data_IF_137716703786
#
_entry.id   IF_137716703786
#
_cell.length_a   1.000
_cell.length_b   1.000
_cell.length_c   1.000
_cell.angle_alpha   90.00
_cell.angle_beta   90.00
_cell.angle_gamma   90.00
#
_symmetry.space_group_name_H-M   'P 1'
#
loop_
_entity.id
_entity.type
_entity.pdbx_description
1 polymer ?
#
# COMPACT_ATOMS: atom_id res chain seq x y z
N UNK A 1 30.76 19.45 30.20
CA UNK A 1 30.40 18.64 29.47
C UNK A 1 30.27 17.51 29.67
N UNK A 2 29.16 16.54 29.60
CA UNK A 2 29.28 15.41 29.32
C UNK A 2 29.26 14.84 27.79
N UNK A 3 30.45 14.41 27.46
CA UNK A 3 30.51 13.38 26.84
C UNK A 3 29.04 12.68 26.37
N UNK A 4 28.34 12.70 25.17
CA UNK A 4 27.40 11.97 24.89
C UNK A 4 28.33 10.28 24.07
N UNK A 5 27.91 9.48 24.77
CA UNK A 5 28.44 8.10 24.54
C UNK A 5 28.21 7.68 22.59
N UNK A 6 29.06 7.73 21.72
CA UNK A 6 28.81 7.25 20.69
C UNK A 6 28.52 5.78 20.08
N UNK A 7 28.80 5.21 21.50
CA UNK A 7 28.56 3.71 21.65
C UNK A 7 26.99 3.56 21.68
N UNK A 8 26.22 4.46 22.33
CA UNK A 8 24.25 3.73 22.58
C UNK A 8 23.85 4.23 20.84
N UNK A 9 24.71 4.92 19.99
CA UNK A 9 23.77 5.50 18.60
C UNK A 9 24.13 4.44 17.42
N UNK A 10 25.42 4.08 17.95
CA UNK A 10 25.55 3.08 17.04
C UNK A 10 24.67 1.36 17.14
N UNK A 11 24.71 0.99 18.29
CA UNK A 11 24.28 -0.13 18.89
C UNK A 11 22.20 0.17 18.30
N UNK A 12 22.26 1.03 18.58
CA UNK A 12 20.72 1.50 18.05
C UNK A 12 20.39 1.29 16.39
N UNK A 13 21.52 1.64 15.32
CA UNK A 13 21.05 1.63 14.00
C UNK A 13 21.95 0.56 14.02
N UNK A 14 22.75 -0.65 14.72
CA UNK A 14 22.89 -1.76 14.13
C UNK A 14 22.00 -2.69 14.56
N UNK A 15 20.70 -2.70 15.55
CA UNK A 15 19.82 -3.07 16.01
C UNK A 15 18.73 -3.11 14.88
N UNK A 16 18.54 -2.05 14.51
CA UNK A 16 17.61 -1.67 13.15
C UNK A 16 17.85 -1.88 11.58
N UNK A 17 18.90 -2.14 11.33
CA UNK A 17 19.78 -2.76 10.56
C UNK A 17 19.46 -4.46 10.42
N UNK A 18 19.45 -4.61 11.86
CA UNK A 18 19.74 -6.30 12.09
C UNK A 18 18.26 -7.20 11.29
N UNK A 19 17.24 -5.80 12.52
CA UNK A 19 15.96 -6.13 11.75
C UNK A 19 15.14 -6.23 10.19
N UNK A 20 15.71 -5.06 9.45
CA UNK A 20 15.56 -4.71 8.15
C UNK A 20 15.81 -6.27 7.42
N UNK A 21 16.98 -6.26 7.60
CA UNK A 21 17.94 -7.71 7.26
C UNK A 21 17.30 -9.02 7.98
N UNK A 22 16.89 -9.15 8.62
CA UNK A 22 16.07 -10.31 9.01
C UNK A 22 14.63 -10.99 8.24
N UNK A 23 14.09 -9.76 8.13
CA UNK A 23 12.83 -9.42 7.29
C UNK A 23 13.11 -10.02 5.35
N UNK A 24 14.35 -9.43 5.35
CA UNK A 24 14.72 -9.23 3.64
C UNK A 24 15.01 -10.87 4.12
N UNK A 25 15.93 -11.52 4.76
CA UNK A 25 16.30 -12.47 4.59
C UNK A 25 15.03 -13.53 5.13
N UNK A 26 14.16 -13.48 5.55
CA UNK A 26 13.29 -14.28 5.94
C UNK A 26 12.05 -14.29 4.56
N UNK A 27 11.72 -13.23 3.78
CA UNK A 27 11.39 -13.01 2.54
C UNK A 27 12.02 -13.75 1.52
N UNK A 28 12.98 -13.73 1.35
CA UNK A 28 13.78 -14.56 0.30
C UNK A 28 13.63 -16.00 0.92
N UNK A 29 14.20 -16.55 1.91
CA UNK A 29 14.19 -17.56 2.82
C UNK A 29 12.62 -18.68 2.48
N UNK A 30 11.22 -17.84 2.47
CA UNK A 30 10.48 -17.90 1.88
C UNK A 30 10.16 -17.73 0.67
N UNK A 31 10.34 -17.34 -0.29
CA UNK A 31 10.67 -17.07 -1.67
C UNK A 31 11.40 -18.44 -1.92
N UNK A 32 12.63 -18.91 -1.83
CA UNK A 32 13.30 -19.89 -2.40
C UNK A 32 12.70 -21.21 -1.82
N UNK A 33 12.23 -21.65 -0.09
CA UNK A 33 11.02 -22.58 -0.05
C UNK A 33 10.06 -22.87 -1.03
N UNK A 34 9.53 -21.43 -1.28
CA UNK A 34 8.18 -21.78 -2.35
C UNK A 34 8.77 -21.99 -3.70
N UNK A 35 9.88 -21.89 -3.98
CA UNK A 35 10.15 -21.83 -5.52
C UNK A 35 10.78 -23.59 -5.74
N UNK A 36 11.34 -24.30 -4.23
CA UNK A 36 11.74 -25.35 -3.66
C UNK A 36 10.04 -26.46 -4.06
N UNK A 37 8.80 -25.93 -2.91
CA UNK A 37 7.71 -26.42 -2.79
C UNK A 37 7.35 -26.47 -4.48
N UNK A 38 7.43 -25.40 -4.62
CA UNK A 38 6.59 -25.25 -6.59
C UNK A 38 7.52 -26.71 -7.38
N UNK A 39 8.56 -26.55 -7.24
CA UNK A 39 9.17 -27.84 -7.90
C UNK A 39 9.09 -29.00 -7.56
N UNK A 40 8.55 -29.26 -6.75
CA UNK A 40 7.97 -30.58 -6.33
C UNK A 40 6.72 -31.09 -6.17
N UNK A 41 5.99 -29.98 -6.52
CA UNK A 41 4.16 -29.54 -6.83
C UNK A 41 4.20 -29.76 -8.17
N UNK A 42 5.01 -29.58 -9.09
CA UNK A 42 4.62 -30.10 -10.91
C UNK A 42 3.99 -31.33 -11.14
N UNK A 43 3.72 -32.11 -10.26
CA UNK A 43 2.84 -32.93 -10.31
C UNK A 43 1.49 -33.31 -9.88
N UNK A 44 0.74 -32.20 -9.15
CA UNK A 44 -0.34 -31.79 -8.54
C UNK A 44 -0.68 -30.92 -8.57
N UNK A 45 -2.06 -31.01 -8.67
CA UNK A 45 -3.08 -30.01 -8.93
C UNK A 45 -2.78 -29.14 -7.85
N UNK A 46 -2.67 -28.03 -8.24
CA UNK A 46 -1.80 -26.18 -7.28
C UNK A 46 -2.79 -25.28 -7.62
N UNK A 47 -3.54 -24.82 -6.71
CA UNK A 47 -4.65 -23.34 -7.34
C UNK A 47 -3.71 -22.68 -6.44
N UNK A 48 -3.98 -21.43 -7.66
CA UNK A 48 -3.53 -20.30 -7.19
C UNK A 48 -4.74 -19.01 -6.31
N UNK A 49 -3.90 -18.99 -5.29
CA UNK A 49 -5.10 -17.55 -4.92
C UNK A 49 -4.39 -16.48 -4.92
N UNK A 50 -5.09 -15.74 -5.47
CA UNK A 50 -4.36 -13.72 -5.65
C UNK A 50 -5.29 -13.02 -4.88
N UNK A 51 -5.08 -12.47 -4.16
CA UNK A 51 -5.49 -11.87 -2.80
C UNK A 51 -6.52 -10.21 -3.85
N UNK A 52 -6.60 -9.98 -5.26
CA UNK A 52 -7.39 -9.46 -5.82
C UNK A 52 -8.91 -9.83 -6.24
N UNK A 53 -8.62 -11.49 -6.09
CA UNK A 53 -9.54 -12.66 -6.54
C UNK A 53 -10.18 -12.58 -5.44
N UNK A 54 -9.52 -12.52 -3.97
CA UNK A 54 -10.56 -12.56 -2.94
C UNK A 54 -11.86 -11.63 -2.80
N UNK A 55 -12.00 -10.40 -3.52
CA UNK A 55 -13.19 -9.01 -3.36
C UNK A 55 -14.23 -10.05 -3.11
N UNK A 56 -15.14 -9.66 -2.59
CA UNK A 56 -16.60 -10.46 -2.94
C UNK A 56 -17.04 -10.35 -3.78
N UNK A 57 -16.54 -11.40 -5.11
CA UNK A 57 -17.43 -11.28 -6.34
C UNK A 57 -18.57 -10.94 -6.93
N UNK A 58 -19.31 -10.51 -5.86
CA UNK A 58 -20.61 -9.81 -5.73
C UNK A 58 -20.28 -8.30 -5.64
N UNK A 59 -20.54 -7.45 -7.09
CA UNK A 59 -20.53 -5.90 -7.19
C UNK A 59 -21.66 -5.73 -6.54
N UNK A 60 -21.04 -5.15 -5.20
CA UNK A 60 -22.28 -4.23 -4.31
C UNK A 60 -22.75 -3.27 -5.06
N UNK A 61 -23.94 -3.45 -5.50
CA UNK A 61 -24.57 -2.34 -6.28
C UNK A 61 -25.07 -1.55 -5.79
N UNK A 62 -24.97 0.07 -5.82
CA UNK A 62 -25.21 0.95 -5.62
C UNK A 62 -26.91 0.96 -5.33
N UNK A 63 -27.50 1.16 -3.93
CA UNK A 63 -28.94 0.94 -3.85
C UNK A 63 -29.73 1.95 -5.16
N UNK A 64 -30.89 1.36 -5.25
CA UNK A 64 -31.97 2.37 -6.01
C UNK A 64 -32.07 3.44 -4.91
N UNK A 65 -31.93 4.69 -5.47
CA UNK A 65 -32.76 5.91 -5.04
C UNK A 65 -31.18 6.67 -4.62
N UNK A 66 -29.88 6.55 -4.66
CA UNK A 66 -29.12 6.84 -4.36
C UNK A 66 -28.20 7.44 -5.32
N UNK A 67 -27.95 9.21 -5.00
CA UNK A 67 -27.78 10.36 -6.04
C UNK A 67 -26.49 9.68 -6.40
N UNK A 68 -25.69 9.46 -7.80
CA UNK A 68 -24.85 9.19 -8.73
C UNK A 68 -23.83 10.26 -8.83
N UNK A 69 -22.40 10.16 -8.32
CA UNK A 69 -21.46 10.99 -8.65
C UNK A 69 -20.97 10.50 -9.78
N UNK A 70 -20.37 11.43 -11.09
CA UNK A 70 -19.82 11.11 -11.64
C UNK A 70 -18.43 11.91 -12.20
N UNK A 71 -17.50 11.43 -12.85
CA UNK A 71 -15.65 12.07 -12.38
C UNK A 71 -15.05 12.22 -13.89
N UNK A 72 -14.13 13.11 -14.18
CA UNK A 72 -13.56 13.19 -15.26
C UNK A 72 -12.20 13.02 -14.80
N UNK A 73 -11.92 11.52 -14.84
CA UNK A 73 -10.08 11.37 -13.98
C UNK A 73 -10.01 10.26 -15.22
N UNK A 74 -8.69 10.29 -15.09
CA UNK A 74 -7.67 8.88 -15.91
C UNK A 74 -8.24 7.72 -15.02
N UNK A 75 -9.03 6.27 -16.08
CA UNK A 75 -9.44 5.38 -15.88
C UNK A 75 -8.89 4.10 -15.94
N UNK A 76 -8.85 2.90 -15.21
CA UNK A 76 -8.41 1.69 -15.51
C UNK A 76 -7.39 1.47 -14.11
N UNK A 77 -6.44 0.44 -14.24
CA UNK A 77 -5.39 -0.16 -13.73
C UNK A 77 -4.41 0.88 -13.35
N UNK A 78 -4.29 0.84 -15.01
CA UNK A 78 -2.87 1.70 -14.59
C UNK A 78 -2.62 3.25 -13.88
N UNK A 79 -3.48 3.59 -13.76
CA UNK A 79 -3.80 5.26 -12.92
C UNK A 79 -3.40 4.49 -11.62
N UNK A 80 -4.15 3.36 -10.99
CA UNK A 80 -3.60 2.81 -10.06
C UNK A 80 -2.61 2.47 -9.49
N UNK A 81 -1.82 2.14 -10.44
CA UNK A 81 -0.28 1.36 -10.20
C UNK A 81 0.71 3.04 -10.09
N UNK A 82 0.67 3.89 -11.15
CA UNK A 82 1.37 5.10 -10.94
C UNK A 82 0.84 6.12 -9.09
N UNK A 83 -0.17 5.83 -9.01
CA UNK A 83 -0.49 6.40 -7.85
C UNK A 83 0.27 5.24 -6.55
N UNK A 84 0.04 3.93 -6.62
CA UNK A 84 0.59 3.59 -5.57
C UNK A 84 2.60 3.60 -5.78
N UNK A 85 2.79 3.33 -6.51
CA UNK A 85 4.29 4.23 -7.16
C UNK A 85 5.01 5.06 -6.62
N UNK A 86 4.04 6.37 -6.95
CA UNK A 86 4.33 7.50 -6.12
C UNK A 86 3.90 7.42 -4.54
N UNK A 87 3.01 7.04 -3.87
CA UNK A 87 2.91 6.77 -2.31
C UNK A 87 4.55 6.11 -2.42
N UNK A 88 4.34 4.69 -2.82
CA UNK A 88 5.47 4.32 -2.64
C UNK A 88 6.85 5.09 -2.13
N UNK A 89 7.46 5.82 -3.54
CA UNK A 89 8.24 6.77 -3.43
C UNK A 89 8.50 7.80 -2.38
N UNK A 90 7.16 8.46 -2.22
CA UNK A 90 7.10 9.29 -1.14
C UNK A 90 7.24 8.91 0.24
N UNK A 91 6.79 7.92 0.65
CA UNK A 91 6.76 7.06 2.14
C UNK A 91 8.34 6.37 1.91
N UNK A 92 8.89 6.52 1.01
CA UNK A 92 10.65 5.89 0.91
C UNK A 92 11.20 7.06 1.01
N UNK A 93 10.90 8.39 1.10
CA UNK A 93 11.62 9.84 0.82
C UNK A 93 10.83 10.49 2.10
N UNK A 94 10.29 9.89 2.95
CA UNK A 94 9.55 10.88 3.90
C UNK A 94 10.12 11.39 4.86
N UNK A 95 11.53 11.01 5.46
CA UNK A 95 12.26 12.36 5.88
C UNK A 95 12.42 13.26 5.41
N UNK A 96 11.94 13.60 3.83
CA UNK A 96 12.50 15.00 3.43
C UNK A 96 10.86 15.46 2.91
N UNK A 97 9.91 14.22 2.94
CA UNK A 97 8.36 15.02 2.33
C UNK A 97 7.34 14.96 3.82
N UNK A 98 7.91 14.61 5.03
CA UNK A 98 7.40 15.10 6.00
C UNK A 98 7.95 15.36 7.02
N UNK A 99 7.17 16.89 7.98
CA UNK A 99 6.40 17.18 7.89
C UNK A 99 6.08 17.80 6.19
N UNK A 100 5.00 18.11 5.83
CA UNK A 100 4.70 18.50 4.14
C UNK A 100 4.23 19.83 4.36
N UNK A 101 5.09 21.13 4.26
CA UNK A 101 5.14 22.62 4.60
C UNK A 101 5.24 22.93 3.02
N UNK A 102 4.99 22.61 1.64
CA UNK A 102 5.15 22.98 0.44
C UNK A 102 6.44 24.17 0.17
N UNK A 103 7.63 23.25 0.55
CA UNK A 103 8.77 24.20 0.40
C UNK A 103 9.58 23.99 -1.24
N UNK A 104 10.34 24.50 -1.84
CA UNK A 104 10.70 24.54 -2.63
C UNK A 104 11.26 22.96 -3.11
N UNK A 105 11.76 22.44 -2.82
CA UNK A 105 12.95 21.52 -2.42
C UNK A 105 11.89 20.40 -2.13
N UNK A 106 10.82 20.70 -1.51
CA UNK A 106 9.58 19.68 -1.43
C UNK A 106 8.49 19.87 -2.55
N UNK A 107 8.47 20.47 -3.65
CA UNK A 107 7.71 20.73 -4.41
C UNK A 107 9.02 20.13 -5.86
N UNK A 108 10.05 20.22 -5.55
CA UNK A 108 10.89 19.73 -6.65
C UNK A 108 11.03 18.52 -7.01
N UNK A 109 11.35 17.71 -5.36
CA UNK A 109 11.00 16.28 -4.95
C UNK A 109 9.35 15.82 -5.68
N UNK A 110 8.53 16.49 -5.51
CA UNK A 110 7.33 15.57 -5.43
C UNK A 110 7.58 15.64 -7.68
N UNK A 111 7.53 16.77 -8.31
CA UNK A 111 7.53 16.57 -9.70
C UNK A 111 8.49 15.56 -10.07
N UNK A 112 9.74 15.28 -9.43
CA UNK A 112 10.30 14.07 -9.61
C UNK A 112 9.66 12.55 -9.34
N UNK A 113 8.96 12.68 -8.29
CA UNK A 113 8.44 11.60 -8.04
C UNK A 113 6.70 11.20 -9.19
N UNK A 114 6.52 11.86 -9.17
CA UNK A 114 5.39 12.55 -10.53
C UNK A 114 5.89 11.61 -11.52
N UNK A 115 7.16 12.55 -12.04
CA UNK A 115 7.53 11.75 -13.30
C UNK A 115 8.24 10.52 -13.66
N UNK A 116 8.54 9.81 -12.33
CA UNK A 116 8.84 8.78 -12.15
C UNK A 116 7.90 7.68 -12.13
N UNK A 117 7.04 8.02 -11.42
CA UNK A 117 5.77 7.12 -11.39
C UNK A 117 5.00 6.86 -12.42
N UNK A 118 4.89 7.79 -13.53
CA UNK A 118 4.62 8.07 -14.60
C UNK A 118 5.09 7.05 -15.89
N UNK A 119 6.12 7.35 -15.56
CA UNK A 119 7.57 6.65 -16.31
C UNK A 119 7.84 5.15 -16.02
N UNK A 120 7.32 4.69 -15.04
CA UNK A 120 7.70 3.42 -15.05
C UNK A 120 6.32 2.57 -15.02
N UNK A 121 5.42 3.13 -15.87
CA UNK A 121 4.09 2.75 -16.13
C UNK A 121 3.61 3.27 -17.12
N UNK A 122 3.99 4.41 -17.97
CA UNK A 122 3.56 4.48 -19.39
C UNK A 122 3.34 3.56 -20.84
N UNK A 123 4.05 2.83 -20.73
CA UNK A 123 3.87 1.43 -21.86
C UNK A 123 2.41 0.88 -20.93
N UNK A 124 2.25 0.35 -20.18
CA UNK A 124 0.78 0.26 -19.43
C UNK A 124 -0.37 0.78 -20.03
N UNK A 125 -0.54 2.63 -19.98
CA UNK A 125 -1.37 3.06 -20.11
C UNK A 125 -2.47 2.50 -21.38
N UNK A 126 -3.69 2.41 -21.49
CA UNK A 126 -4.53 1.91 -22.21
C UNK A 126 -5.46 3.01 -22.50
N UNK A 127 -5.65 4.14 -22.11
CA UNK A 127 -6.05 4.99 -22.04
C UNK A 127 -5.63 6.39 -23.32
N UNK A 128 -6.41 6.42 -23.92
CA UNK A 128 -6.50 7.80 -24.59
C UNK A 128 -6.02 9.51 -23.85
N UNK A 129 -5.73 9.56 -22.65
CA UNK A 129 -5.12 10.64 -21.92
C UNK A 129 -4.18 11.11 -22.12
N UNK A 130 -4.32 12.25 -22.41
CA UNK A 130 -2.50 12.97 -22.11
C UNK A 130 -1.79 12.64 -21.09
N UNK A 131 -0.23 12.56 -21.13
CA UNK A 131 1.01 12.44 -20.09
C UNK A 131 0.81 13.54 -19.04
N UNK A 132 0.20 14.80 -19.46
CA UNK A 132 -0.03 15.70 -18.75
C UNK A 132 -1.38 15.42 -17.73
N UNK A 133 -2.28 14.51 -18.02
CA UNK A 133 -3.79 14.64 -17.23
C UNK A 133 -3.43 13.28 -16.00
N UNK A 134 -2.45 12.45 -17.11
CA UNK A 134 -1.95 11.62 -15.58
C UNK A 134 -0.90 11.99 -14.61
N UNK A 135 -0.04 12.93 -14.99
CA UNK A 135 0.84 13.46 -14.03
C UNK A 135 -0.01 14.61 -13.12
N UNK A 136 -0.91 15.11 -13.80
CA UNK A 136 -1.67 16.03 -12.88
C UNK A 136 -2.86 15.36 -11.81
N UNK A 137 -3.21 14.20 -12.03
CA UNK A 137 -4.07 12.89 -11.46
C UNK A 137 -3.20 12.37 -10.22
N UNK A 138 -1.82 11.72 -10.88
CA UNK A 138 -0.53 12.12 -9.67
C UNK A 138 -0.21 12.49 -8.87
N UNK A 139 -0.04 14.07 -9.56
CA UNK A 139 0.19 15.12 -8.53
C UNK A 139 -0.79 15.06 -7.35
N UNK A 140 -2.20 15.41 -8.03
CA UNK A 140 -2.82 15.82 -7.03
C UNK A 140 -3.35 14.31 -5.37
N UNK A 141 -3.45 13.56 -6.22
CA UNK A 141 -3.56 12.90 -5.17
C UNK A 141 -2.54 12.48 -4.48
N UNK A 142 -0.90 12.72 -4.70
CA UNK A 142 0.23 12.54 -3.87
C UNK A 142 -0.05 13.47 -3.15
N UNK A 143 -0.21 14.94 -3.68
CA UNK A 143 -0.25 16.30 -2.89
C UNK A 143 -1.50 15.90 -1.34
N UNK A 144 -2.91 15.13 -1.83
CA UNK A 144 -3.79 14.51 -0.88
C UNK A 144 -3.20 14.09 0.24
N UNK A 145 -2.19 12.67 -0.32
CA UNK A 145 -1.73 11.84 0.70
C UNK A 145 -0.96 12.74 2.08
N UNK A 146 0.32 13.52 1.37
CA UNK A 146 1.04 14.66 1.86
C UNK A 146 0.53 15.19 2.74
N UNK A 147 -0.90 15.34 2.53
CA UNK A 147 -1.71 16.88 3.32
C UNK A 147 -2.40 15.77 4.29
N UNK A 148 -2.28 14.93 4.36
CA UNK A 148 -2.91 13.64 5.69
C UNK A 148 -2.80 13.57 6.70
N UNK A 149 -3.04 14.12 7.80
CA UNK A 149 -2.21 13.92 9.28
C UNK A 149 -2.52 13.09 10.00
N UNK A 150 -3.48 12.15 9.25
CA UNK A 150 -3.76 10.98 10.30
C UNK A 150 -1.92 9.85 9.54
N UNK A 151 -1.91 10.17 8.14
CA UNK A 151 -0.55 9.60 7.01
C UNK A 151 0.18 9.74 7.94
N UNK A 152 1.00 11.23 8.03
CA UNK A 152 1.76 11.98 8.77
C UNK A 152 2.37 11.45 9.97
N UNK A 153 1.21 11.00 11.00
CA UNK A 153 1.48 10.57 12.19
C UNK A 153 1.68 9.14 12.43
N UNK A 154 1.14 8.71 11.75
CA UNK A 154 0.93 7.33 11.92
C UNK A 154 2.98 6.69 11.14
N UNK A 155 3.71 7.08 10.14
CA UNK A 155 4.72 7.21 9.34
C UNK A 155 5.52 8.05 10.48
N UNK A 156 5.68 9.17 11.40
CA UNK A 156 6.27 9.25 12.34
C UNK A 156 6.61 8.74 13.27
N UNK A 157 5.41 7.98 13.77
CA UNK A 157 5.00 7.47 14.88
C UNK A 157 5.61 5.97 14.51
N UNK A 158 5.38 5.06 13.49
CA UNK A 158 5.91 3.59 13.04
C UNK A 158 7.50 3.69 13.61
N UNK A 159 7.95 2.15 14.21
CA UNK A 159 9.66 2.04 14.23
C UNK A 159 9.51 1.41 12.95
N UNK A 160 8.96 0.56 12.51
CA UNK A 160 9.60 0.72 11.10
C UNK A 160 8.32 1.00 10.19
N UNK A 161 8.55 0.61 8.72
CA UNK A 161 7.82 1.32 7.70
C UNK A 161 8.09 0.55 6.29
N UNK A 162 7.35 -0.79 5.64
CA UNK A 162 7.75 -1.32 5.01
C UNK A 162 6.77 -1.20 3.42
N UNK A 163 7.20 -0.51 2.47
CA UNK A 163 6.40 -0.42 1.24
C UNK A 163 6.41 -1.46 0.31
N UNK A 164 5.33 -2.29 -0.40
CA UNK A 164 5.62 -2.63 -0.96
C UNK A 164 5.93 -4.18 -1.01
N UNK A 165 5.62 -4.54 0.32
CA UNK A 165 5.79 -5.64 0.87
C UNK A 165 5.68 -6.66 0.04
N UNK A 166 6.11 -7.56 -0.42
CA UNK A 166 5.60 -8.88 -1.05
C UNK A 166 5.70 -10.13 0.01
N UNK A 167 4.93 -11.14 -0.47
CA UNK A 167 4.78 -12.28 0.49
C UNK A 167 4.65 -13.11 -0.65
N UNK A 168 4.83 -14.66 -0.16
CA UNK A 168 4.77 -15.94 -0.41
C UNK A 168 4.51 -16.75 -0.01
N UNK A 169 2.86 -17.48 0.19
CA UNK A 169 2.67 -18.66 1.38
C UNK A 169 2.31 -19.48 0.30
N UNK A 170 2.23 -20.94 1.00
CA UNK A 170 1.52 -22.42 1.37
C UNK A 170 0.96 -22.52 2.21
N UNK A 171 -0.39 -23.05 1.69
CA UNK A 171 -1.23 -23.83 2.81
C UNK A 171 -2.37 -24.77 1.80
N UNK A 172 -1.60 -25.65 2.53
CA UNK A 172 -1.81 -27.12 1.47
C UNK A 172 -1.36 -27.37 0.33
N UNK A 173 -2.19 -27.59 -0.78
CA UNK A 173 -2.32 -27.16 -2.28
C UNK A 173 -2.76 -25.82 -2.60
N UNK A 174 -2.87 -25.24 -2.08
CA UNK A 174 -3.19 -23.48 -2.53
C UNK A 174 -1.56 -22.74 -2.11
N UNK A 175 -1.36 -21.86 -3.24
CA UNK A 175 -0.35 -21.14 -3.08
C UNK A 175 -1.18 -19.49 -3.37
N UNK A 176 -0.45 -18.69 -2.71
CA UNK A 176 -0.74 -17.47 -2.63
C UNK A 176 0.19 -16.38 -2.99
N UNK A 177 0.91 -15.35 -3.46
CA UNK A 177 1.87 -13.97 -3.69
C UNK A 177 1.29 -13.04 -4.07
N UNK A 178 1.73 -12.32 -3.64
CA UNK A 178 1.26 -10.59 -4.15
C UNK A 178 2.08 -9.88 -3.11
N UNK A 179 1.59 -8.27 -3.09
CA UNK A 179 2.40 -6.88 -2.00
C UNK A 179 1.40 -6.90 -1.37
N UNK A 180 1.40 -5.77 -0.55
CA UNK A 180 1.41 -5.00 1.09
C UNK A 180 1.45 -3.95 0.62
N UNK A 181 0.77 -2.91 0.05
CA UNK A 181 1.01 -1.69 0.02
C UNK A 181 2.14 -0.93 1.14
N UNK A 182 1.04 -0.94 2.15
CA UNK A 182 2.02 -0.17 3.30
C UNK A 182 2.00 -0.82 4.46
N UNK A 183 3.06 -1.25 4.93
CA UNK A 183 3.02 -1.78 6.41
C UNK A 183 4.06 -1.28 7.48
N UNK A 184 3.45 -0.93 8.45
CA UNK A 184 3.93 -0.16 9.61
C UNK A 184 3.92 -0.94 10.92
N UNK A 185 5.45 -1.09 11.41
CA UNK A 185 5.55 -1.82 12.60
C UNK A 185 5.38 -0.68 13.61
N UNK A 186 4.10 -0.55 14.52
CA UNK A 186 4.00 0.38 15.59
C UNK A 186 4.67 0.06 17.05
N UNK A 187 4.89 -1.27 17.10
CA UNK A 187 5.85 -1.84 18.40
C UNK A 187 5.87 -3.17 18.13
N UNK A 188 6.34 -3.77 19.15
CA UNK A 188 7.07 -5.44 18.44
C UNK A 188 5.84 -5.84 19.07
N UNK A 189 4.69 -5.69 19.36
CA UNK A 189 2.88 -6.16 19.60
C UNK A 189 1.87 -5.36 18.60
N UNK A 190 2.54 -4.31 17.48
CA UNK A 190 1.28 -3.58 16.93
C UNK A 190 1.79 -3.47 15.31
N UNK A 191 1.13 -4.05 14.68
CA UNK A 191 0.74 -3.61 13.16
C UNK A 191 0.18 -2.85 12.91
N UNK A 192 0.27 -2.43 11.62
CA UNK A 192 -0.93 -1.48 10.53
C UNK A 192 -0.50 -2.18 9.28
N UNK A 193 -1.67 -2.63 8.52
CA UNK A 193 -1.56 -2.61 6.76
C UNK A 193 -2.57 -1.80 6.61
N UNK A 194 -2.08 -0.92 5.37
CA UNK A 194 -2.63 0.11 4.78
C UNK A 194 -2.70 -0.28 3.34
N UNK A 195 -3.93 -0.54 2.56
CA UNK A 195 -4.20 -0.57 1.11
C UNK A 195 -5.39 0.54 0.86
N UNK A 196 -4.05 0.87 -0.31
CA UNK A 196 -4.32 1.66 -1.12
C UNK A 196 -5.51 1.47 -2.25
N UNK A 197 -6.48 2.13 -2.80
CA UNK A 197 -7.77 2.08 -3.28
C UNK A 197 -7.98 3.13 -4.11
N UNK A 198 -8.45 2.85 -5.43
CA UNK A 198 -8.39 4.08 -6.54
C UNK A 198 -10.05 3.83 -6.49
N UNK A 199 -10.89 3.37 -6.16
CA UNK A 199 -12.44 3.31 -6.57
C UNK A 199 -12.73 4.28 -6.28
N UNK A 200 -13.66 4.85 -7.17
CA UNK A 200 -14.63 6.01 -7.46
C UNK A 200 -15.70 6.06 -6.36
N UNK A 201 -15.71 7.08 -5.71
CA UNK A 201 -17.24 7.51 -4.92
C UNK A 201 -18.32 7.56 -5.98
N UNK A 202 -18.82 6.68 -6.44
CA UNK A 202 -20.27 6.94 -6.96
C UNK A 202 -21.55 7.24 -6.43
N UNK A 203 -21.37 7.31 -4.73
CA UNK A 203 -22.35 7.63 -4.40
C UNK A 203 -22.16 8.91 -3.42
N UNK A 204 -23.15 9.77 -3.90
CA UNK A 204 -23.17 11.33 -2.69
C UNK A 204 -22.62 11.14 -1.26
N UNK A 205 -23.22 10.09 -0.53
CA UNK A 205 -23.27 9.56 0.47
C UNK A 205 -21.68 8.88 1.33
N UNK A 206 -20.78 9.59 1.33
CA UNK A 206 -19.25 8.84 1.27
C UNK A 206 -19.06 8.09 2.95
N UNK A 207 -20.31 7.62 3.76
CA UNK A 207 -20.32 7.16 4.84
C UNK A 207 -20.79 5.12 4.28
N UNK A 208 -21.79 5.68 3.15
CA UNK A 208 -22.18 4.47 2.48
C UNK A 208 -21.23 4.01 1.32
N UNK A 209 -20.01 5.04 0.50
CA UNK A 209 -19.37 4.39 -0.11
C UNK A 209 -17.88 3.81 0.50
N UNK A 210 -17.69 4.39 1.93
CA UNK A 210 -16.89 3.62 2.50
C UNK A 210 -17.21 2.19 3.05
N UNK A 211 -18.44 2.29 3.91
CA UNK A 211 -18.97 0.90 3.87
C UNK A 211 -19.01 -0.10 3.25
N UNK A 212 -19.35 0.07 1.97
CA UNK A 212 -19.75 -0.73 0.66
C UNK A 212 -18.41 -1.04 0.37
N UNK A 213 -17.27 -0.55 0.08
CA UNK A 213 -15.84 -0.48 -0.29
C UNK A 213 -15.16 -1.48 0.70
N UNK A 214 -15.48 -1.22 2.17
CA UNK A 214 -14.71 -1.72 3.05
C UNK A 214 -15.21 -3.12 3.35
N UNK A 215 -16.54 -3.42 3.19
CA UNK A 215 -16.94 -4.78 2.61
C UNK A 215 -16.30 -5.95 1.97
N UNK A 216 -16.44 -5.12 0.55
CA UNK A 216 -15.88 -5.66 -0.57
C UNK A 216 -14.59 -6.23 -0.12
N UNK A 217 -13.70 -4.97 0.52
CA UNK A 217 -12.09 -5.65 0.11
C UNK A 217 -11.82 -6.21 1.58
N UNK A 218 -12.94 -6.58 2.46
CA UNK A 218 -12.89 -7.43 4.12
C UNK A 218 -11.90 -8.57 3.45
N UNK A 219 -12.46 -9.45 2.96
CA UNK A 219 -11.64 -11.03 2.74
C UNK A 219 -10.09 -10.79 2.42
N UNK A 220 -10.04 -9.35 1.58
CA UNK A 220 -8.15 -9.26 1.11
C UNK A 220 -7.35 -8.41 2.68
N UNK A 221 -8.23 -7.78 3.28
CA UNK A 221 -7.44 -7.77 4.80
C UNK A 221 -7.33 -8.48 5.51
N UNK A 222 -8.32 -9.58 5.70
CA UNK A 222 -8.13 -10.17 6.21
C UNK A 222 -7.39 -11.92 5.97
N UNK A 223 -7.23 -11.91 5.08
CA UNK A 223 -5.72 -12.50 4.20
C UNK A 223 -4.92 -12.00 4.58
N UNK A 224 -4.38 -10.16 4.01
CA UNK A 224 -3.36 -9.68 4.49
C UNK A 224 -2.62 -9.99 5.90
N UNK A 225 -4.20 -9.83 6.67
CA UNK A 225 -3.58 -9.92 8.24
C UNK A 225 -2.78 -11.65 8.43
N UNK A 226 -3.53 -12.40 8.09
CA UNK A 226 -3.19 -14.07 8.20
C UNK A 226 -1.66 -13.91 7.43
N UNK A 227 -1.46 -13.91 6.43
CA UNK A 227 -0.53 -13.60 6.10
C UNK A 227 0.87 -13.06 6.45
N UNK A 228 0.75 -11.67 7.26
CA UNK A 228 1.63 -11.14 7.87
C UNK A 228 1.80 -11.46 8.95
N UNK A 229 1.00 -12.30 9.83
CA UNK A 229 1.15 -13.05 10.83
C UNK A 229 1.70 -14.39 10.98
N UNK A 230 1.60 -14.95 9.71
CA UNK A 230 2.63 -16.34 9.22
C UNK A 230 3.78 -16.10 8.98
N UNK A 231 4.21 -14.50 8.31
CA UNK A 231 5.05 -14.58 7.59
C UNK A 231 6.34 -13.78 9.10
N UNK A 232 5.81 -13.37 9.96
CA UNK A 232 6.47 -12.52 11.15
C UNK A 232 6.19 -13.41 12.59
N UNK A 233 5.51 -14.38 12.02
CA UNK A 233 5.31 -15.51 13.61
C UNK A 233 4.75 -14.58 14.74
N UNK A 234 3.92 -13.87 14.32
CA UNK A 234 3.46 -12.96 15.22
C UNK A 234 2.34 -13.79 16.08
N UNK A 235 2.54 -13.80 17.67
CA UNK A 235 1.27 -14.03 18.38
C UNK A 235 0.54 -13.84 18.29
N UNK A 236 -1.05 -14.66 19.20
CA UNK A 236 -2.59 -14.10 19.05
C UNK A 236 -2.51 -12.98 19.85
N UNK A 237 -1.85 -12.41 20.53
CA UNK A 237 -1.18 -10.94 21.37
C UNK A 237 -1.12 -9.76 20.74
N UNK A 238 -0.80 -10.02 19.25
CA UNK A 238 -0.24 -9.10 18.56
C UNK A 238 -1.06 -8.59 17.72
N UNK A 239 -1.28 -7.27 18.15
CA UNK A 239 -2.58 -6.35 17.43
C UNK A 239 -1.90 -6.13 15.84
N UNK A 240 -3.15 -6.39 14.89
CA UNK A 240 -2.86 -6.11 13.75
C UNK A 240 -3.93 -5.22 12.93
N UNK A 241 -3.59 -4.04 12.74
CA UNK A 241 -4.98 -3.20 12.14
C UNK A 241 -5.06 -3.15 10.49
N UNK A 242 -6.04 -3.55 9.71
CA UNK A 242 -5.86 -3.65 8.36
C UNK A 242 -6.80 -1.94 7.89
N UNK A 243 -5.98 -1.27 7.30
CA UNK A 243 -6.91 -0.18 6.65
C UNK A 243 -7.13 0.09 4.99
N UNK A 244 -8.29 1.09 4.69
CA UNK A 244 -7.65 0.77 3.45
C UNK A 244 -8.00 2.92 3.49
N UNK A 245 -6.88 2.79 2.43
CA UNK A 245 -6.66 4.41 2.08
C UNK A 245 -7.39 4.86 0.58
N UNK A 246 -8.27 5.99 0.91
CA UNK A 246 -8.79 5.81 -0.61
C UNK A 246 -8.93 7.54 -0.97
N UNK A 247 -8.57 7.04 -2.56
CA UNK A 247 -7.91 8.48 -3.12
C UNK A 247 -8.88 9.07 -3.18
N UNK A 248 -8.75 10.79 -3.41
CA UNK A 248 -9.38 12.02 -2.97
C UNK A 248 -9.58 12.19 -4.72
N UNK A 249 -11.02 12.19 -5.07
CA UNK A 249 -11.30 12.59 -6.44
C UNK A 249 -11.81 13.86 -6.55
N UNK A 250 -12.17 14.33 -5.61
CA UNK A 250 -13.49 15.85 -4.92
C UNK A 250 -12.60 16.81 -6.87
N UNK A 251 -11.67 17.15 -6.81
CA UNK A 251 -11.04 18.04 -8.07
C UNK A 251 -11.29 17.61 -9.26
N UNK A 252 -12.02 16.26 -9.29
CA UNK A 252 -12.53 15.88 -10.67
C UNK A 252 -14.05 14.95 -10.45
N UNK A 253 -14.66 15.62 -9.61
CA UNK A 253 -16.46 15.29 -10.00
C UNK A 253 -16.39 16.09 -11.00
N UNK A 254 -17.64 15.75 -11.53
CA UNK A 254 -18.26 16.42 -12.87
C UNK A 254 -19.48 17.30 -12.14
N UNK A 255 -19.08 18.82 -12.49
CA UNK A 255 -20.98 18.95 -11.76
C UNK A 255 -21.97 19.06 -12.95
#
# INVERSE_FOLDING_TARGET
MPQINNATAQSAVQAAQINVKDIFDEVNNSRNAFDESVKKLSEKHVSKITPSHLEDGKKVTIPSGVEKLSYKRPMGRDIGHMVHRAFELAVNMRGKLFPYNETPQQKELIQKIVSRAYLDFEGECSSQASESFYKDYINYQLHSFLKDKDIEKLLKTAQAVYTELPFYSMDGNEYSNGVMDLVLKMSDKSFIIIDYKTNIQEEADRKLFEERILKTYRPQLDFYEKILRKMLSLSEKTEVECHIYFMNDDKYMKN
#
